data_IF_605020550205
#
_entry.id   IF_605020550205
#
_cell.length_a   1.000
_cell.length_b   1.000
_cell.length_c   1.000
_cell.angle_alpha   90.00
_cell.angle_beta   90.00
_cell.angle_gamma   90.00
#
_symmetry.space_group_name_H-M   'P 1'
#
loop_
_entity.id
_entity.type
_entity.pdbx_description
1 polymer ?
#
# COMPACT_ATOMS: atom_id res chain seq x y z
N UNK A 1 6.98 22.50 4.51
CA UNK A 1 6.26 21.10 4.26
C UNK A 1 5.51 20.38 4.96
N UNK A 2 4.22 20.13 4.99
CA UNK A 2 3.28 19.65 6.32
C UNK A 2 3.33 18.26 4.94
N UNK A 3 3.88 17.38 5.57
CA UNK A 3 4.04 16.33 5.14
C UNK A 3 2.36 15.50 5.45
N UNK A 4 1.75 15.10 4.00
CA UNK A 4 0.22 15.04 3.73
C UNK A 4 -0.12 13.71 4.25
N UNK A 5 -0.04 13.16 5.45
CA UNK A 5 -0.90 12.04 5.96
C UNK A 5 -1.91 11.89 5.00
N UNK A 6 -1.79 10.29 4.50
CA UNK A 6 -3.23 9.62 3.35
C UNK A 6 -4.57 9.09 4.71
N UNK A 7 -5.03 8.86 4.71
CA UNK A 7 -6.00 8.07 5.55
C UNK A 7 -6.23 6.82 4.71
N UNK A 8 -6.85 6.04 5.63
CA UNK A 8 -7.85 5.07 4.92
C UNK A 8 -8.61 4.07 5.90
N UNK A 9 -9.83 3.46 5.55
CA UNK A 9 -10.55 2.53 6.46
C UNK A 9 -9.79 1.11 6.44
N UNK A 10 -9.62 0.69 7.96
CA UNK A 10 -9.55 -0.73 7.91
C UNK A 10 -10.15 -1.74 7.45
N UNK A 11 -10.45 -2.23 6.62
CA UNK A 11 -11.90 -3.16 6.15
C UNK A 11 -11.80 -4.35 6.87
N UNK A 12 -10.78 -4.51 7.28
CA UNK A 12 -11.02 -6.09 8.38
C UNK A 12 -12.03 -5.45 9.82
N UNK A 13 -11.44 -4.33 10.76
CA UNK A 13 -11.62 -3.99 12.11
C UNK A 13 -12.58 -2.36 11.69
N UNK A 14 -12.23 -2.41 11.07
CA UNK A 14 -13.01 -0.53 10.31
C UNK A 14 -12.67 0.38 11.10
N UNK A 15 -11.37 0.79 11.76
CA UNK A 15 -10.49 1.42 12.60
C UNK A 15 -10.05 2.20 11.40
N UNK A 16 -10.09 3.53 11.02
CA UNK A 16 -9.18 4.20 10.46
C UNK A 16 -7.48 4.93 10.84
N UNK A 17 -7.01 4.66 9.87
CA UNK A 17 -5.54 4.49 9.53
C UNK A 17 -4.96 5.86 8.88
N UNK A 18 -3.88 6.50 9.69
CA UNK A 18 -3.41 7.53 9.14
C UNK A 18 -1.59 7.06 9.08
N UNK A 19 -1.45 7.08 7.45
CA UNK A 19 0.10 6.55 7.19
C UNK A 19 0.20 7.88 6.15
N UNK A 20 2.00 7.75 6.02
CA UNK A 20 2.88 8.44 5.22
C UNK A 20 3.31 7.57 4.42
N UNK A 21 3.28 8.23 2.94
CA UNK A 21 3.10 7.07 1.69
C UNK A 21 5.03 7.70 1.93
N UNK A 22 5.66 6.59 1.83
CA UNK A 22 7.04 6.48 1.39
C UNK A 22 7.63 6.97 -0.05
N UNK A 23 7.83 8.78 -0.17
CA UNK A 23 7.95 9.13 -1.21
C UNK A 23 9.72 8.65 -2.08
N UNK A 24 10.28 8.43 -0.81
CA UNK A 24 11.60 8.24 -0.93
C UNK A 24 12.22 6.63 -1.91
N UNK A 25 11.21 5.96 -1.12
CA UNK A 25 11.41 5.11 -1.88
C UNK A 25 10.31 4.08 -3.14
N UNK A 26 9.23 5.21 -3.51
CA UNK A 26 9.03 5.33 -4.90
C UNK A 26 9.20 6.21 -6.02
N UNK A 27 10.52 6.88 -5.55
CA UNK A 27 11.42 7.18 -6.68
C UNK A 27 11.90 6.47 -7.01
N UNK A 28 12.21 5.13 -6.56
CA UNK A 28 12.75 4.13 -7.35
C UNK A 28 11.94 3.37 -8.21
N UNK A 29 10.90 3.55 -8.16
CA UNK A 29 10.00 2.28 -8.44
C UNK A 29 9.36 2.62 -10.13
N UNK A 30 10.06 1.39 -11.17
CA UNK A 30 9.14 1.65 -12.45
C UNK A 30 7.94 1.45 -13.13
N UNK A 31 7.33 1.20 -12.63
CA UNK A 31 5.91 0.88 -12.55
C UNK A 31 4.74 1.03 -11.51
N UNK A 32 4.08 1.45 -12.20
CA UNK A 32 2.60 2.13 -11.16
C UNK A 32 1.17 0.99 -12.18
N UNK A 33 0.02 1.23 -10.56
CA UNK A 33 0.22 1.11 -9.45
C UNK A 33 1.18 0.73 -8.66
N UNK A 34 1.57 1.01 -7.41
CA UNK A 34 3.04 0.26 -6.73
C UNK A 34 1.87 -0.43 -5.65
N UNK A 35 2.21 -1.61 -5.17
CA UNK A 35 1.55 -2.20 -3.78
C UNK A 35 2.60 -1.33 -2.49
N UNK A 36 2.15 -1.26 -1.68
CA UNK A 36 2.24 -0.82 -0.51
C UNK A 36 1.68 -1.70 0.80
N UNK A 37 2.75 -2.30 1.48
CA UNK A 37 1.99 -3.27 2.30
C UNK A 37 1.51 -2.48 4.32
N UNK A 38 1.02 -2.80 4.48
CA UNK A 38 0.63 -1.75 5.83
C UNK A 38 0.07 -2.56 6.70
N UNK A 39 0.67 -2.49 7.80
CA UNK A 39 0.62 -3.36 9.17
C UNK A 39 0.03 -2.72 9.81
N UNK A 40 -1.32 -2.53 10.15
CA UNK A 40 -1.97 -2.40 11.11
C UNK A 40 -2.48 -3.52 12.35
N UNK A 41 -1.96 -3.75 13.17
CA UNK A 41 -2.24 -4.97 14.38
C UNK A 41 -2.03 -6.03 13.61
N UNK A 42 -2.53 -7.02 13.21
CA UNK A 42 -2.39 -8.13 13.17
C UNK A 42 -2.83 -8.03 11.84
N UNK A 43 -3.20 -7.20 11.25
CA UNK A 43 -3.80 -7.08 9.55
C UNK A 43 -2.66 -6.59 8.65
N UNK A 44 -2.99 -7.31 7.79
CA UNK A 44 -1.92 -6.66 6.52
C UNK A 44 -2.92 -5.80 5.58
N UNK A 45 -3.05 -4.78 4.99
CA UNK A 45 -3.57 -4.27 4.28
C UNK A 45 -2.90 -3.76 2.68
N UNK A 46 -2.70 -4.21 1.58
CA UNK A 46 -2.21 -3.98 0.30
C UNK A 46 -2.94 -2.45 -0.30
N UNK A 47 -2.34 -1.62 -0.23
CA UNK A 47 -2.66 -0.34 -0.70
C UNK A 47 -1.55 -0.05 -2.27
N UNK A 48 -2.60 0.00 -2.98
CA UNK A 48 -2.18 0.49 -4.26
C UNK A 48 -2.09 2.23 -4.21
N UNK A 49 -0.53 3.02 -4.58
CA UNK A 49 -0.21 4.15 -4.73
C UNK A 49 0.14 3.94 -6.22
N UNK A 50 -0.70 5.47 -7.05
CA UNK A 50 -0.39 5.80 -8.24
C UNK A 50 0.80 6.55 -8.63
N UNK A 51 1.51 6.95 -9.40
CA UNK A 51 2.13 7.97 -10.19
C UNK A 51 1.88 9.35 -9.50
N UNK A 52 1.18 9.57 -8.86
CA UNK A 52 0.97 10.79 -8.04
C UNK A 52 1.50 11.12 -6.98
N UNK A 53 1.30 9.62 -6.61
CA UNK A 53 1.25 9.62 -4.83
C UNK A 53 -0.02 9.45 -4.60
N UNK A 54 -1.66 8.84 -4.77
CA UNK A 54 -2.30 9.41 -4.36
C UNK A 54 -2.90 7.93 -4.24
N UNK A 55 -3.62 7.36 -3.16
CA UNK A 55 -4.27 5.95 -3.17
C UNK A 55 -5.19 5.79 -4.29
N UNK A 56 -4.31 4.59 -4.95
CA UNK A 56 -5.39 4.27 -6.09
C UNK A 56 -6.67 3.15 -5.87
N UNK A 57 -6.34 2.47 -4.87
CA UNK A 57 -7.32 0.99 -4.47
C UNK A 57 -6.44 0.70 -2.75
N UNK A 58 -7.18 -0.27 -2.47
CA UNK A 58 -6.66 -1.15 -1.27
C UNK A 58 -7.59 -2.31 -1.19
N UNK A 59 -6.86 -3.20 -0.91
CA UNK A 59 -7.02 -4.36 -0.41
C UNK A 59 -6.74 -5.29 0.58
N UNK A 60 -7.54 -6.36 1.69
CA UNK A 60 -6.77 -7.14 2.20
C UNK A 60 -6.51 -8.22 1.97
N UNK A 61 -5.15 -8.80 2.16
CA UNK A 61 -4.69 -9.53 2.11
C UNK A 61 -5.13 -10.63 3.68
N UNK A 62 -5.42 -11.34 3.10
CA UNK A 62 -5.55 -12.48 4.31
C UNK A 62 -5.12 -13.61 4.32
N UNK A 63 -4.07 -13.73 3.30
CA UNK A 63 -2.89 -14.89 3.20
C UNK A 63 -2.03 -13.97 1.89
N UNK A 64 -0.88 -14.61 2.16
CA UNK A 64 0.06 -14.42 0.30
C UNK A 64 0.38 -15.60 0.52
N UNK A 65 0.35 -15.95 -1.19
CA UNK A 65 1.24 -16.72 -1.36
C UNK A 65 2.78 -16.74 -2.59
N UNK A 66 3.79 -16.82 -2.62
CA UNK A 66 4.88 -15.84 -3.61
C UNK A 66 4.56 -16.90 -4.60
N UNK A 67 4.51 -16.61 -5.56
CA UNK A 67 4.63 -17.14 -7.07
C UNK A 67 5.74 -17.12 -7.86
N UNK A 68 6.53 -17.59 -7.86
CA UNK A 68 7.53 -17.46 -9.30
C UNK A 68 7.10 -17.57 -10.54
N UNK A 69 8.05 -16.49 -11.12
CA UNK A 69 7.59 -16.05 -12.87
C UNK A 69 8.29 -16.86 -13.61
N UNK A 70 7.90 -18.50 -14.41
CA UNK A 70 9.08 -18.73 -15.66
C UNK A 70 9.65 -17.56 -16.36
N UNK A 71 10.75 -17.76 -16.43
CA UNK A 71 11.70 -17.56 -17.19
C UNK A 71 11.21 -18.20 -18.80
N UNK A 72 10.42 -16.94 -19.58
CA UNK A 72 10.34 -17.04 -20.95
C UNK A 72 11.68 -17.13 -21.89
#
# INVERSE_FOLDING_TARGET
MTEELKWLQCPVCKATIYWKVPTEALKKVTRFPVPIIIKHEDHHLVCYVDSHYQLADTEVATAFIEGEAKKG
#
